data_IF_536100967364
#
_entry.id   IF_536100967364
#
_cell.length_a   1.000
_cell.length_b   1.000
_cell.length_c   1.000
_cell.angle_alpha   90.00
_cell.angle_beta   90.00
_cell.angle_gamma   90.00
#
_symmetry.space_group_name_H-M   'P 1'
#
loop_
_entity.id
_entity.type
_entity.pdbx_description
1 polymer ?
#
# COMPACT_ATOMS: atom_id res chain seq x y z
N UNK A 1 16.98 53.68 -23.32
CA UNK A 1 18.41 53.80 -23.03
C UNK A 1 19.24 52.20 -23.24
N UNK A 2 19.47 52.44 -24.59
CA UNK A 2 20.67 52.23 -25.38
C UNK A 2 21.79 51.42 -24.86
N UNK A 3 21.55 50.33 -26.05
CA UNK A 3 23.05 49.86 -26.59
C UNK A 3 23.93 49.33 -26.39
N UNK A 4 24.61 48.33 -27.15
CA UNK A 4 25.32 48.06 -28.00
C UNK A 4 25.55 46.36 -28.69
N UNK A 5 25.23 45.87 -29.50
CA UNK A 5 25.90 45.52 -30.73
C UNK A 5 27.11 44.18 -30.43
N UNK A 6 27.67 43.34 -30.54
CA UNK A 6 27.87 43.38 -32.13
C UNK A 6 27.28 41.90 -32.99
N UNK A 7 27.43 41.16 -33.98
CA UNK A 7 27.55 39.80 -34.09
C UNK A 7 28.62 40.08 -35.52
N UNK A 8 29.53 38.73 -35.76
CA UNK A 8 30.04 38.56 -37.02
C UNK A 8 30.86 36.80 -37.12
N UNK A 9 30.17 35.85 -38.23
CA UNK A 9 30.33 35.27 -39.25
C UNK A 9 31.72 34.91 -39.37
N UNK A 10 31.85 33.93 -40.10
CA UNK A 10 32.50 33.45 -41.03
C UNK A 10 33.78 32.57 -41.11
N UNK A 11 33.93 31.77 -42.48
CA UNK A 11 34.23 30.53 -42.54
C UNK A 11 35.64 30.06 -43.13
N UNK A 12 36.18 28.81 -43.54
CA UNK A 12 37.58 28.10 -44.08
C UNK A 12 38.68 27.97 -43.43
N UNK A 13 39.46 26.93 -43.99
CA UNK A 13 39.41 26.05 -44.98
C UNK A 13 40.61 25.37 -45.12
N UNK A 14 40.38 23.98 -45.11
CA UNK A 14 41.38 22.73 -46.31
C UNK A 14 42.71 22.25 -45.48
N UNK A 15 42.69 20.87 -46.12
CA UNK A 15 44.07 20.08 -45.68
C UNK A 15 45.11 19.99 -45.97
N UNK A 16 46.38 19.77 -46.45
CA UNK A 16 46.08 17.90 -46.98
C UNK A 16 46.94 17.09 -46.39
N UNK A 17 46.76 15.76 -46.38
CA UNK A 17 47.11 14.53 -47.33
C UNK A 17 48.89 14.25 -47.38
N UNK A 18 49.21 13.13 -47.15
CA UNK A 18 50.25 12.09 -47.96
C UNK A 18 50.62 10.90 -46.73
N UNK A 19 51.34 10.11 -47.38
CA UNK A 19 50.88 8.73 -48.26
C UNK A 19 50.77 7.50 -47.53
N UNK A 20 50.71 6.29 -48.30
CA UNK A 20 50.12 4.76 -47.87
C UNK A 20 51.63 4.43 -48.78
N UNK A 21 51.55 3.32 -48.22
CA UNK A 21 52.25 1.50 -49.01
C UNK A 21 52.72 0.96 -47.55
N UNK A 22 51.47 -0.33 -47.44
CA UNK A 22 51.61 -1.61 -48.32
C UNK A 22 52.44 -2.56 -48.36
N UNK A 23 52.49 -3.57 -47.69
CA UNK A 23 52.95 -5.17 -48.01
C UNK A 23 52.21 -5.76 -47.52
N UNK A 24 51.44 -7.25 -48.45
CA UNK A 24 50.73 -7.97 -48.30
C UNK A 24 51.75 -9.20 -48.10
N UNK A 25 51.78 -10.87 -47.40
CA UNK A 25 50.71 -11.93 -48.00
C UNK A 25 50.68 -13.08 -47.17
N UNK A 26 49.97 -13.89 -46.86
CA UNK A 26 49.62 -15.27 -47.74
C UNK A 26 49.19 -15.92 -46.01
N UNK A 27 48.08 -16.63 -46.46
CA UNK A 27 47.48 -17.73 -46.77
C UNK A 27 47.82 -19.00 -45.84
N UNK A 28 46.58 -19.69 -46.10
CA UNK A 28 46.11 -21.30 -45.47
C UNK A 28 46.15 -21.57 -44.00
N UNK A 29 45.47 -22.73 -43.79
CA UNK A 29 44.42 -23.46 -44.33
C UNK A 29 44.07 -24.75 -43.24
N UNK A 30 42.76 -24.62 -42.82
CA UNK A 30 41.84 -25.90 -42.68
C UNK A 30 42.49 -27.16 -41.30
N UNK A 31 41.13 -27.27 -40.41
CA UNK A 31 40.98 -28.79 -40.07
C UNK A 31 41.20 -29.56 -38.92
N UNK A 32 40.18 -29.96 -38.43
CA UNK A 32 39.84 -31.47 -37.44
C UNK A 32 40.78 -31.70 -36.53
N UNK A 33 40.29 -32.41 -36.01
CA UNK A 33 39.23 -33.47 -34.98
C UNK A 33 38.94 -33.48 -33.55
N UNK A 34 37.30 -33.32 -33.22
CA UNK A 34 36.71 -34.53 -32.92
C UNK A 34 37.29 -35.12 -31.21
N UNK A 35 36.29 -35.77 -30.42
CA UNK A 35 34.89 -35.97 -30.14
C UNK A 35 34.04 -36.33 -29.04
N UNK A 36 32.59 -35.96 -28.84
CA UNK A 36 32.15 -36.57 -27.37
C UNK A 36 30.88 -35.97 -26.75
N UNK A 37 30.02 -36.61 -28.26
CA UNK A 37 28.24 -36.24 -27.48
C UNK A 37 28.28 -37.26 -26.65
N UNK A 38 27.39 -37.57 -25.27
CA UNK A 38 26.32 -38.23 -24.93
C UNK A 38 24.80 -37.40 -24.74
N UNK A 39 24.33 -37.72 -25.32
CA UNK A 39 22.52 -37.67 -25.48
C UNK A 39 22.76 -38.07 -24.17
N UNK A 40 21.30 -37.18 -23.60
CA UNK A 40 20.43 -37.57 -22.54
C UNK A 40 19.01 -37.90 -22.70
N UNK A 41 18.50 -38.86 -22.71
CA UNK A 41 17.24 -39.19 -23.24
C UNK A 41 16.38 -38.74 -22.67
N UNK A 42 15.40 -37.99 -23.18
CA UNK A 42 13.78 -37.74 -22.39
C UNK A 42 13.19 -38.82 -21.95
N UNK A 43 13.11 -39.26 -20.78
CA UNK A 43 12.18 -39.96 -20.64
C UNK A 43 10.68 -39.16 -20.16
N UNK A 44 9.80 -39.77 -20.50
CA UNK A 44 8.58 -38.94 -20.65
C UNK A 44 7.56 -38.89 -18.93
N UNK A 45 7.84 -38.46 -17.56
CA UNK A 45 7.23 -38.46 -16.79
C UNK A 45 5.78 -37.76 -16.94
N UNK A 46 4.87 -38.50 -17.34
CA UNK A 46 3.53 -38.29 -17.07
C UNK A 46 3.08 -37.97 -16.04
N UNK A 47 2.83 -36.69 -15.46
CA UNK A 47 2.08 -36.67 -14.27
C UNK A 47 2.06 -35.36 -13.25
N UNK A 48 3.19 -34.54 -13.29
CA UNK A 48 3.75 -33.59 -12.26
C UNK A 48 4.08 -32.37 -13.59
N UNK A 49 3.56 -31.45 -12.76
CA UNK A 49 2.53 -29.83 -13.19
C UNK A 49 3.61 -29.47 -13.48
N UNK A 50 3.18 -28.56 -14.97
CA UNK A 50 4.39 -27.25 -15.46
C UNK A 50 4.84 -26.56 -14.44
N UNK A 51 6.63 -27.12 -15.06
CA UNK A 51 7.53 -26.43 -14.02
C UNK A 51 7.43 -25.15 -13.54
N UNK A 52 6.95 -24.93 -12.37
CA UNK A 52 7.15 -23.64 -11.28
C UNK A 52 8.37 -23.63 -11.31
N UNK A 53 9.02 -21.94 -11.74
CA UNK A 53 10.56 -22.06 -11.03
C UNK A 53 10.76 -21.57 -9.41
N UNK A 54 11.59 -21.69 -9.08
CA UNK A 54 12.29 -21.38 -7.49
C UNK A 54 11.26 -19.70 -7.55
N UNK A 55 10.86 -19.72 -6.19
CA UNK A 55 10.53 -18.19 -5.87
C UNK A 55 8.99 -17.85 -7.02
N UNK A 56 8.25 -18.69 -7.74
CA UNK A 56 7.34 -18.35 -8.65
C UNK A 56 6.21 -18.48 -7.53
N UNK A 57 6.02 -18.84 -6.61
CA UNK A 57 5.05 -19.12 -5.57
C UNK A 57 5.00 -17.76 -4.98
N UNK A 58 5.79 -17.92 -4.41
CA UNK A 58 6.60 -15.86 -3.49
C UNK A 58 6.00 -15.05 -4.34
N UNK A 59 6.44 -15.25 -5.82
CA UNK A 59 6.31 -14.22 -6.35
C UNK A 59 4.44 -13.47 -7.07
N UNK A 60 3.48 -14.81 -6.41
CA UNK A 60 2.68 -14.44 -6.39
C UNK A 60 2.18 -13.82 -5.45
N UNK A 61 2.50 -13.84 -4.52
CA UNK A 61 2.34 -12.86 -3.03
C UNK A 61 2.50 -11.79 -2.36
N UNK A 62 4.14 -11.67 -2.98
CA UNK A 62 5.23 -10.79 -2.13
C UNK A 62 5.95 -10.50 -3.53
N UNK A 63 6.94 -8.96 -3.80
CA UNK A 63 8.13 -8.97 -4.38
C UNK A 63 9.15 -9.08 -3.62
N UNK A 64 9.17 -8.91 -2.42
CA UNK A 64 10.25 -9.15 -1.80
C UNK A 64 9.71 -8.74 0.01
N UNK A 65 10.45 -9.58 0.55
CA UNK A 65 10.57 -8.86 1.66
C UNK A 65 11.86 -8.18 2.17
N UNK A 66 11.64 -6.55 3.02
CA UNK A 66 12.84 -5.93 2.83
C UNK A 66 13.21 -5.53 4.63
N UNK A 67 13.85 -5.77 5.29
CA UNK A 67 14.39 -5.43 6.77
C UNK A 67 15.29 -4.18 6.68
N UNK A 68 14.43 -3.15 7.26
CA UNK A 68 15.37 -1.95 7.52
C UNK A 68 15.74 -1.42 9.35
N UNK A 69 16.59 -1.16 8.96
CA UNK A 69 17.24 -0.91 10.49
C UNK A 69 17.94 0.65 10.76
N UNK A 70 18.11 0.86 11.59
CA UNK A 70 18.71 2.47 11.81
C UNK A 70 20.45 2.13 11.84
N UNK A 71 21.44 2.46 11.10
CA UNK A 71 22.68 2.80 11.34
C UNK A 71 23.11 3.95 11.65
N UNK A 72 23.95 4.16 12.74
CA UNK A 72 24.31 5.61 13.56
C UNK A 72 25.02 6.75 12.27
N UNK A 73 25.43 6.35 11.15
CA UNK A 73 26.43 6.86 10.47
C UNK A 73 25.24 7.12 8.95
N UNK A 74 24.50 6.48 8.50
CA UNK A 74 23.40 6.42 7.32
C UNK A 74 22.41 6.49 7.69
N UNK A 75 21.82 6.19 8.88
CA UNK A 75 20.35 6.56 9.43
C UNK A 75 19.51 5.37 9.11
N UNK A 76 18.12 5.34 8.22
CA UNK A 76 17.74 4.44 8.22
C UNK A 76 18.27 3.62 6.59
N UNK A 77 18.47 2.02 6.90
CA UNK A 77 19.20 1.74 5.80
C UNK A 77 18.67 -0.11 5.84
N UNK A 78 18.53 -0.30 4.36
CA UNK A 78 18.10 -1.43 4.13
C UNK A 78 18.92 -2.29 4.84
N UNK A 79 19.35 -3.48 5.76
CA UNK A 79 20.13 -4.61 6.02
C UNK A 79 20.25 -5.49 5.07
N UNK A 80 18.68 -5.80 5.03
CA UNK A 80 18.10 -7.32 4.03
C UNK A 80 17.51 -6.90 3.10
N UNK A 81 17.38 -7.66 1.74
CA UNK A 81 16.64 -7.88 1.10
C UNK A 81 16.12 -9.45 0.27
N UNK A 82 15.04 -10.11 0.80
CA UNK A 82 14.91 -11.58 0.68
C UNK A 82 13.40 -11.40 -0.69
N UNK A 83 13.95 -12.45 -1.53
CA UNK A 83 15.23 -13.40 -1.88
C UNK A 83 16.04 -12.60 -2.34
N UNK A 84 17.45 -12.68 -2.43
CA UNK A 84 18.48 -11.63 -2.41
C UNK A 84 18.16 -11.58 -4.08
N UNK A 85 17.62 -12.36 -5.35
CA UNK A 85 17.75 -11.92 -6.43
C UNK A 85 16.52 -10.76 -6.51
N UNK A 86 15.46 -10.28 -5.68
CA UNK A 86 14.47 -9.38 -6.01
C UNK A 86 15.47 -7.94 -6.25
N UNK A 87 14.55 -7.71 -7.46
CA UNK A 87 15.49 -6.42 -7.81
C UNK A 87 14.39 -4.98 -7.09
N UNK A 88 15.02 -4.30 -6.42
CA UNK A 88 14.68 -2.74 -6.14
C UNK A 88 15.84 -1.72 -6.38
N UNK A 89 15.12 -0.66 -7.56
CA UNK A 89 16.20 0.49 -7.53
C UNK A 89 16.46 0.92 -6.46
N UNK A 90 17.54 2.08 -6.55
CA UNK A 90 17.95 2.52 -5.49
C UNK A 90 16.86 3.57 -5.08
N UNK A 91 16.40 4.32 -5.93
CA UNK A 91 15.12 5.08 -5.65
C UNK A 91 13.77 4.43 -4.78
N UNK A 92 13.49 3.16 -4.76
CA UNK A 92 12.82 2.25 -4.40
C UNK A 92 13.31 1.69 -3.21
N UNK A 93 14.27 1.47 -2.99
CA UNK A 93 15.26 1.16 -1.85
C UNK A 93 14.83 2.45 -0.70
N UNK A 94 15.57 3.68 -0.78
CA UNK A 94 15.49 4.58 -0.32
C UNK A 94 13.73 5.14 -0.04
N UNK A 95 12.98 5.20 -0.95
CA UNK A 95 11.62 5.30 -0.28
C UNK A 95 11.45 4.19 0.79
N UNK A 96 11.69 2.99 1.14
CA UNK A 96 11.47 1.71 1.78
C UNK A 96 11.94 2.20 3.24
N UNK A 97 13.13 2.51 2.88
CA UNK A 97 13.97 2.90 4.25
C UNK A 97 13.14 4.37 4.81
N UNK A 98 12.92 5.16 4.01
CA UNK A 98 12.38 5.93 4.73
C UNK A 98 11.02 6.00 5.31
N UNK A 99 10.20 5.33 4.34
CA UNK A 99 8.54 5.09 4.93
C UNK A 99 8.43 3.98 5.96
N UNK A 100 9.42 3.34 6.42
CA UNK A 100 9.36 2.18 7.15
C UNK A 100 9.89 2.25 8.86
N UNK A 101 9.87 3.61 8.85
CA UNK A 101 10.41 4.62 10.15
C UNK A 101 9.44 5.47 10.12
N UNK A 102 8.74 5.87 11.77
CA UNK A 102 7.93 6.91 12.33
C UNK A 102 8.75 8.40 11.90
N UNK A 103 8.61 9.31 11.20
CA UNK A 103 9.04 10.21 10.91
C UNK A 103 8.94 11.48 12.04
N UNK A 104 8.56 11.13 13.06
CA UNK A 104 7.91 11.47 14.93
C UNK A 104 8.16 10.77 15.71
N UNK A 105 9.04 10.71 16.68
CA UNK A 105 9.24 10.22 17.36
C UNK A 105 8.18 10.17 18.84
N UNK A 106 7.26 10.73 18.98
CA UNK A 106 5.87 10.40 19.50
C UNK A 106 5.11 9.14 19.45
N UNK A 107 4.85 8.79 20.43
CA UNK A 107 4.16 7.60 20.50
C UNK A 107 4.49 6.64 20.15
N UNK A 108 5.82 5.90 19.45
CA UNK A 108 6.14 4.73 18.94
C UNK A 108 6.90 3.88 19.27
N UNK A 109 6.64 3.81 20.87
CA UNK A 109 7.47 2.78 21.92
C UNK A 109 6.51 1.46 21.59
N UNK A 110 7.46 0.27 21.21
CA UNK A 110 7.12 -0.88 21.25
C UNK A 110 6.98 -1.51 19.98
N UNK A 111 6.16 -2.14 19.66
CA UNK A 111 5.69 -2.93 18.24
C UNK A 111 4.34 -1.83 17.97
N UNK A 112 4.73 -1.68 16.15
CA UNK A 112 3.95 -0.47 15.77
C UNK A 112 3.94 -1.13 13.90
N UNK A 113 2.50 -1.76 13.48
CA UNK A 113 1.98 -1.72 12.42
C UNK A 113 1.47 -0.50 11.28
N UNK A 114 1.88 -0.69 10.55
CA UNK A 114 1.01 0.28 9.63
C UNK A 114 1.70 0.04 7.75
N UNK A 115 0.83 0.61 6.98
CA UNK A 115 1.27 0.56 5.36
C UNK A 115 1.49 1.79 4.75
N UNK A 116 2.50 1.82 3.97
CA UNK A 116 2.51 2.76 3.02
C UNK A 116 2.01 2.42 1.29
N UNK A 117 2.20 3.25 0.71
CA UNK A 117 2.21 3.09 -0.63
C UNK A 117 3.13 3.93 -1.63
N UNK A 118 3.91 3.35 -2.42
CA UNK A 118 4.80 4.22 -3.57
C UNK A 118 5.21 3.75 -4.79
N UNK A 119 4.92 4.52 -5.59
CA UNK A 119 5.04 4.46 -7.01
C UNK A 119 6.51 3.80 -7.56
N UNK A 120 5.89 2.83 -8.21
CA UNK A 120 7.35 2.27 -8.76
C UNK A 120 8.09 2.63 -9.99
N UNK A 121 9.56 2.91 -10.03
CA UNK A 121 10.31 3.19 -10.98
C UNK A 121 10.01 2.94 -12.60
N UNK A 122 9.89 3.89 -13.35
CA UNK A 122 9.61 3.61 -15.18
C UNK A 122 11.01 2.68 -15.62
N UNK A 123 10.19 1.75 -16.54
CA UNK A 123 11.22 1.08 -17.04
C UNK A 123 11.75 -0.78 -17.08
N UNK A 124 10.48 -0.69 -15.79
CA UNK A 124 10.77 -2.47 -15.41
C UNK A 124 9.89 -3.05 -16.65
N UNK A 125 10.42 -3.98 -17.18
CA UNK A 125 9.81 -5.03 -17.83
C UNK A 125 8.88 -5.52 -17.01
N UNK A 126 7.91 -5.41 -17.44
CA UNK A 126 6.59 -6.60 -16.81
C UNK A 126 7.00 -7.96 -17.06
N UNK A 127 7.79 -8.27 -16.30
CA UNK A 127 8.43 -9.96 -15.88
C UNK A 127 7.92 -10.65 -15.14
N UNK A 128 7.62 -11.86 -15.54
CA UNK A 128 5.86 -12.69 -15.05
C UNK A 128 4.43 -12.48 -14.89
N UNK A 129 4.10 -11.51 -15.72
CA UNK A 129 2.35 -11.06 -15.93
C UNK A 129 1.55 -12.09 -16.76
N UNK A 130 1.75 -13.05 -17.17
CA UNK A 130 0.85 -13.68 -17.52
C UNK A 130 0.31 -14.50 -16.97
N UNK A 131 0.75 -15.26 -15.71
CA UNK A 131 -0.22 -16.23 -14.65
C UNK A 131 -1.52 -15.30 -14.31
N UNK A 132 -0.69 -13.94 -13.48
CA UNK A 132 -1.21 -13.03 -12.63
C UNK A 132 -2.71 -12.96 -13.13
N UNK A 133 -2.98 -11.79 -14.11
CA UNK A 133 -3.78 -11.26 -15.48
C UNK A 133 -4.91 -12.12 -15.10
N UNK A 134 -4.92 -13.32 -15.33
CA UNK A 134 -6.02 -13.85 -15.22
C UNK A 134 -6.67 -14.11 -14.30
N UNK A 135 -6.47 -13.97 -12.85
CA UNK A 135 -6.68 -13.88 -11.65
C UNK A 135 -7.63 -12.61 -11.65
N UNK A 136 -7.02 -11.42 -12.28
CA UNK A 136 -7.89 -10.38 -12.05
C UNK A 136 -9.06 -9.93 -12.42
N UNK A 137 -9.54 -11.00 -13.43
CA UNK A 137 -11.09 -10.76 -14.05
C UNK A 137 -11.78 -11.13 -12.74
N UNK A 138 -12.01 -11.89 -11.82
CA UNK A 138 -13.14 -12.47 -10.76
C UNK A 138 -12.73 -11.17 -9.47
N UNK A 139 -11.61 -10.62 -9.46
CA UNK A 139 -11.43 -9.80 -8.55
C UNK A 139 -12.85 -8.30 -8.30
N UNK A 140 -13.13 -8.19 -7.23
CA UNK A 140 -13.50 -7.11 -7.04
C UNK A 140 -12.90 -5.81 -7.40
N UNK A 141 -13.39 -5.16 -7.98
CA UNK A 141 -12.74 -3.75 -8.31
C UNK A 141 -11.88 -3.04 -7.81
N UNK A 142 -11.87 -2.97 -6.25
CA UNK A 142 -10.89 -2.48 -4.77
C UNK A 142 -9.79 -3.16 -4.55
N UNK A 143 -10.13 -4.52 -4.98
CA UNK A 143 -8.69 -5.36 -4.55
C UNK A 143 -7.88 -5.58 -6.47
N UNK A 144 -8.33 -5.07 -6.80
CA UNK A 144 -7.64 -4.94 -8.22
C UNK A 144 -6.29 -4.10 -8.33
N UNK A 145 -4.91 -4.82 -8.31
CA UNK A 145 -3.47 -4.47 -8.77
C UNK A 145 -3.67 -2.94 -9.18
N UNK A 146 -2.80 -2.03 -8.71
CA UNK A 146 -2.35 -1.21 -9.16
C UNK A 146 -0.69 -1.29 -9.97
N UNK A 147 -0.58 -1.39 -10.96
CA UNK A 147 0.61 -1.48 -12.02
C UNK A 147 1.63 -0.96 -11.42
N UNK A 148 1.13 0.72 -11.10
CA UNK A 148 1.97 1.73 -10.80
C UNK A 148 2.67 1.88 -9.87
N UNK A 149 1.81 0.71 -8.34
CA UNK A 149 2.49 1.58 -6.96
C UNK A 149 2.92 -0.14 -6.37
N UNK A 150 3.52 -0.09 -5.63
CA UNK A 150 3.64 -1.33 -4.13
C UNK A 150 3.10 -0.49 -3.18
N UNK A 151 2.70 -1.56 -2.16
CA UNK A 151 1.98 -1.68 -1.11
C UNK A 151 3.53 -1.85 -0.42
N UNK A 152 4.16 -1.16 0.83
CA UNK A 152 4.71 -1.79 1.69
C UNK A 152 3.84 -1.53 3.06
N UNK A 153 3.83 -3.41 3.70
CA UNK A 153 3.18 -3.58 5.22
C UNK A 153 4.66 -3.27 5.48
N UNK A 154 4.44 -2.60 6.89
CA UNK A 154 5.76 -2.44 8.12
C UNK A 154 4.87 -3.19 9.62
N UNK A 155 6.12 -3.78 10.21
CA UNK A 155 6.25 -4.32 11.51
C UNK A 155 7.34 -3.60 12.23
N UNK A 156 7.25 -2.64 12.56
CA UNK A 156 8.41 -1.70 12.89
C UNK A 156 8.07 -1.93 14.76
N UNK A 157 9.39 -2.13 15.36
CA UNK A 157 9.65 -2.50 16.93
C UNK A 157 10.80 -1.42 17.35
N UNK A 158 10.33 -0.84 18.50
CA UNK A 158 11.08 0.26 19.07
C UNK A 158 11.13 0.05 20.50
N UNK A 159 12.27 -0.34 21.20
CA UNK A 159 12.52 -0.82 22.32
C UNK A 159 14.01 -0.40 22.95
N UNK A 160 13.98 0.09 24.45
CA UNK A 160 15.06 0.77 25.11
C UNK A 160 15.10 -0.42 25.23
N UNK A 161 16.91 -0.08 24.58
CA UNK A 161 18.16 -1.11 25.06
C UNK A 161 19.31 -0.56 25.17
N UNK A 162 19.74 -0.60 26.62
CA UNK A 162 21.22 0.36 27.14
C UNK A 162 22.26 -0.16 26.53
N UNK A 163 22.41 -1.45 26.02
CA UNK A 163 23.28 -1.78 25.18
C UNK A 163 23.59 -0.98 24.31
N UNK A 164 22.83 -0.85 23.31
CA UNK A 164 23.24 0.16 22.23
C UNK A 164 23.53 1.51 22.62
N UNK A 165 24.50 1.88 21.69
CA UNK A 165 24.61 3.95 21.77
C UNK A 165 23.29 4.78 21.90
N UNK A 166 22.78 4.42 21.36
CA UNK A 166 21.55 4.96 21.06
C UNK A 166 20.61 5.22 21.84
N UNK A 167 20.43 4.09 22.70
CA UNK A 167 19.28 3.53 24.37
C UNK A 167 17.93 2.79 23.64
N UNK A 168 18.12 2.45 22.39
CA UNK A 168 17.32 1.91 21.68
C UNK A 168 16.97 1.09 20.63
N UNK A 169 16.47 0.07 20.42
CA UNK A 169 16.75 -0.81 19.06
C UNK A 169 15.11 -0.53 18.50
N UNK A 170 15.73 -0.02 17.18
CA UNK A 170 14.70 -0.10 16.40
C UNK A 170 15.36 -0.70 14.87
N UNK A 171 13.99 -1.75 14.86
CA UNK A 171 13.97 -2.20 13.05
C UNK A 171 12.38 -2.18 12.86
N UNK A 172 12.86 -2.55 11.02
CA UNK A 172 11.24 -3.02 10.72
C UNK A 172 11.18 -3.92 9.99
N UNK A 173 10.51 -4.99 9.77
CA UNK A 173 10.13 -5.96 9.07
C UNK A 173 9.24 -5.25 7.90
N UNK A 174 9.24 -5.59 6.76
CA UNK A 174 8.62 -4.73 5.49
C UNK A 174 8.26 -5.64 4.25
N UNK A 175 7.13 -6.44 4.22
CA UNK A 175 6.75 -6.91 3.34
C UNK A 175 5.94 -5.92 1.79
N UNK A 176 6.82 -6.27 0.63
CA UNK A 176 6.86 -5.56 -0.46
C UNK A 176 5.72 -6.30 -1.42
N UNK A 177 4.57 -6.04 -1.77
CA UNK A 177 3.54 -6.15 -2.55
C UNK A 177 2.44 -5.78 -3.83
N UNK A 178 2.41 -6.09 -4.63
CA UNK A 178 0.98 -5.44 -5.61
C UNK A 178 -0.42 -5.53 -5.17
N UNK A 179 -0.56 -6.37 -3.95
CA UNK A 179 -1.86 -7.11 -3.39
C UNK A 179 -2.02 -6.16 -2.50
N UNK A 180 -2.92 -5.25 -2.49
CA UNK A 180 -3.46 -4.86 -1.36
C UNK A 180 -4.54 -5.56 0.12
N UNK A 181 -3.86 -6.43 -0.06
CA UNK A 181 -4.46 -7.20 0.95
C UNK A 181 -3.91 -6.81 2.55
N UNK A 182 -4.31 -5.79 2.94
CA UNK A 182 -3.69 -4.86 4.33
C UNK A 182 -3.84 -5.94 5.58
N UNK A 183 -4.97 -6.70 5.85
CA UNK A 183 -5.38 -7.58 7.36
C UNK A 183 -4.95 -8.90 7.13
N UNK A 184 -4.31 -9.23 5.25
CA UNK A 184 -3.70 -10.51 5.33
C UNK A 184 -2.26 -10.09 6.00
N UNK A 185 -1.40 -9.46 5.10
CA UNK A 185 -0.05 -8.94 5.60
C UNK A 185 0.14 -8.66 6.78
N UNK A 186 -0.80 -7.81 7.72
CA UNK A 186 -0.37 -7.67 9.32
C UNK A 186 -0.51 -8.73 9.54
N UNK A 187 -1.32 -9.88 9.52
CA UNK A 187 -1.53 -11.04 10.31
C UNK A 187 -0.23 -11.62 9.93
N UNK A 188 0.47 -11.92 8.73
CA UNK A 188 1.40 -13.00 8.05
C UNK A 188 2.52 -11.86 9.31
N UNK A 189 2.82 -10.46 9.01
CA UNK A 189 4.16 -9.34 9.88
C UNK A 189 4.44 -9.90 11.54
N UNK A 190 2.79 -10.23 11.99
CA UNK A 190 2.15 -10.58 13.85
C UNK A 190 3.32 -11.41 13.74
N UNK A 191 2.99 -12.15 13.21
CA UNK A 191 4.07 -13.98 12.62
C UNK A 191 5.28 -13.67 12.55
N UNK A 192 5.83 -13.52 11.81
CA UNK A 192 7.12 -13.62 11.50
C UNK A 192 7.86 -12.17 12.07
N UNK A 193 7.21 -11.64 12.10
CA UNK A 193 8.26 -10.02 12.83
C UNK A 193 9.06 -10.37 14.26
N UNK A 194 8.12 -10.90 15.29
CA UNK A 194 8.69 -10.96 16.54
C UNK A 194 10.07 -12.12 16.66
N UNK A 195 9.80 -12.81 15.93
CA UNK A 195 10.20 -14.18 15.84
C UNK A 195 11.75 -13.83 15.10
N UNK A 196 11.28 -13.34 13.75
CA UNK A 196 12.88 -12.59 12.82
C UNK A 196 13.62 -11.59 14.18
N UNK A 197 13.05 -10.71 14.82
CA UNK A 197 13.94 -9.96 15.66
C UNK A 197 14.33 -10.72 16.58
N UNK A 198 14.35 -11.71 16.97
CA UNK A 198 15.29 -12.83 18.09
C UNK A 198 16.22 -14.01 17.03
N UNK A 199 15.51 -14.10 16.23
CA UNK A 199 16.20 -15.50 15.24
C UNK A 199 17.16 -14.94 13.89
N UNK A 200 16.93 -13.86 13.59
CA UNK A 200 17.17 -13.26 12.47
C UNK A 200 16.94 -13.72 10.68
N UNK A 201 18.04 -13.72 10.35
CA UNK A 201 18.08 -14.55 9.14
C UNK A 201 17.57 -15.47 8.67
N UNK A 202 18.33 -16.41 9.42
CA UNK A 202 17.52 -18.06 9.20
C UNK A 202 16.36 -18.02 9.30
N UNK A 203 15.46 -17.30 10.01
CA UNK A 203 14.36 -17.73 10.38
C UNK A 203 13.72 -17.32 9.22
N UNK A 204 13.92 -15.69 8.68
CA UNK A 204 13.36 -14.92 7.42
C UNK A 204 13.29 -16.01 6.29
N UNK A 205 14.27 -16.64 5.76
CA UNK A 205 14.67 -17.65 4.69
C UNK A 205 13.69 -18.60 4.94
N UNK A 206 13.41 -19.27 6.05
CA UNK A 206 12.72 -20.15 6.23
C UNK A 206 10.94 -19.93 6.21
N UNK A 207 10.63 -18.33 6.48
CA UNK A 207 9.60 -18.15 6.60
C UNK A 207 9.44 -18.11 4.60
N UNK A 208 10.36 -17.64 3.75
CA UNK A 208 9.97 -17.01 2.80
C UNK A 208 9.66 -18.45 1.90
N UNK A 209 10.66 -19.46 2.05
CA UNK A 209 10.56 -20.89 1.76
C UNK A 209 8.94 -21.43 1.85
N UNK A 210 8.39 -21.31 3.29
CA UNK A 210 7.16 -21.26 3.33
C UNK A 210 5.81 -20.73 2.84
N UNK A 211 6.20 -19.51 2.71
CA UNK A 211 5.44 -18.36 1.35
C UNK A 211 5.61 -18.96 -0.07
N UNK A 212 6.90 -19.33 -0.54
CA UNK A 212 7.02 -19.62 -2.11
C UNK A 212 6.09 -21.63 -2.41
N UNK A 213 5.96 -22.16 -1.27
CA UNK A 213 4.86 -22.78 -0.78
C UNK A 213 2.79 -22.80 -1.25
N UNK A 214 3.04 -21.46 -1.09
CA UNK A 214 1.67 -20.94 -1.01
C UNK A 214 0.66 -21.60 -2.53
N UNK A 215 -0.10 -21.84 -2.72
CA UNK A 215 -1.67 -21.77 -3.79
C UNK A 215 -1.00 -20.23 -4.44
N UNK A 216 -1.16 -19.49 -5.24
CA UNK A 216 -1.68 -18.54 -6.29
C UNK A 216 -2.93 -18.11 -5.07
N UNK A 217 -2.93 -16.88 -5.26
CA UNK A 217 -3.97 -15.77 -4.66
C UNK A 217 -5.39 -15.66 -5.51
N UNK A 218 -5.65 -17.19 -6.19
CA UNK A 218 -7.15 -17.05 -6.35
C UNK A 218 -8.56 -16.83 -5.74
N UNK A 219 -9.14 -15.88 -7.07
CA UNK A 219 -10.70 -15.22 -6.07
C UNK A 219 -11.29 -16.30 -6.00
N UNK A 220 -12.20 -16.37 -4.87
CA UNK A 220 -13.62 -17.41 -4.48
C UNK A 220 -13.17 -19.08 -3.74
N UNK A 221 -11.69 -19.27 -3.81
CA UNK A 221 -11.19 -20.07 -3.46
C UNK A 221 -10.76 -19.93 -2.11
N UNK A 222 -11.27 -21.06 -0.76
CA UNK A 222 -10.49 -21.36 0.63
C UNK A 222 -8.98 -21.37 0.66
N UNK A 223 -8.03 -20.80 0.57
CA UNK A 223 -6.99 -21.06 0.64
C UNK A 223 -6.24 -21.37 1.87
N UNK A 224 -5.25 -22.40 2.06
CA UNK A 224 -4.71 -22.94 2.96
C UNK A 224 -3.17 -22.55 3.06
N UNK A 225 -2.38 -21.54 4.09
CA UNK A 225 -1.49 -20.92 4.02
C UNK A 225 -0.52 -21.55 4.79
N UNK A 226 0.33 -22.52 4.87
CA UNK A 226 1.54 -22.90 6.04
C UNK A 226 2.85 -22.10 6.22
N UNK A 227 2.74 -21.43 7.43
CA UNK A 227 3.72 -20.46 7.45
C UNK A 227 3.99 -20.56 9.54
N UNK A 228 5.63 -20.95 9.41
CA UNK A 228 5.86 -21.10 10.49
C UNK A 228 5.55 -22.13 11.70
N UNK A 229 4.62 -22.97 11.46
CA UNK A 229 4.41 -24.17 12.10
C UNK A 229 2.68 -23.81 12.43
N UNK A 230 1.98 -22.75 11.50
CA UNK A 230 0.50 -22.54 11.59
C UNK A 230 -0.15 -22.54 10.68
N UNK A 231 -1.29 -22.97 10.05
CA UNK A 231 -2.20 -22.95 8.59
C UNK A 231 -2.64 -21.84 8.86
N UNK A 232 -2.78 -20.67 8.01
CA UNK A 232 -3.73 -19.20 7.94
C UNK A 232 -4.72 -19.81 7.01
N UNK A 233 -5.59 -20.02 7.10
CA UNK A 233 -7.12 -20.22 6.40
C UNK A 233 -7.49 -18.99 5.73
N UNK A 234 -7.40 -18.63 4.67
CA UNK A 234 -8.21 -17.45 3.90
C UNK A 234 -8.73 -17.84 2.73
N UNK A 235 -10.11 -17.10 2.51
CA UNK A 235 -10.25 -16.54 1.31
C UNK A 235 -10.33 -14.95 0.44
N UNK A 236 -9.73 -15.44 -0.84
CA UNK A 236 -10.15 -14.24 -1.32
C UNK A 236 -11.44 -13.71 -2.28
N UNK A 237 -11.68 -13.27 -1.84
CA UNK A 237 -13.37 -11.77 -2.49
C UNK A 237 -13.34 -12.30 -4.02
N UNK A 238 -14.22 -12.35 -4.54
CA UNK A 238 -15.18 -11.92 -6.00
C UNK A 238 -15.47 -11.26 -6.38
N UNK A 239 -15.90 -10.86 -7.45
CA UNK A 239 -16.42 -10.07 -7.78
C UNK A 239 -18.43 -9.99 -8.30
N UNK A 240 -18.72 -11.79 -7.73
CA UNK A 240 -19.76 -12.27 -8.17
C UNK A 240 -20.02 -12.30 -6.12
N UNK A 241 -19.30 -12.19 -5.27
CA UNK A 241 -20.20 -12.21 -4.15
C UNK A 241 -20.56 -10.68 -3.77
N UNK A 242 -21.88 -11.29 -2.81
CA UNK A 242 -22.83 -10.02 -2.63
C UNK A 242 -21.67 -8.90 -1.52
N UNK A 243 -21.85 -7.46 -1.76
CA UNK A 243 -21.18 -6.62 -1.44
C UNK A 243 -21.60 -6.22 0.08
N UNK A 244 -20.49 -6.40 0.78
CA UNK A 244 -20.90 -6.06 1.93
C UNK A 244 -21.40 -6.96 3.10
N UNK A 245 -20.98 -8.55 2.63
CA UNK A 245 -20.79 -9.98 3.38
C UNK A 245 -19.93 -10.27 3.11
N UNK A 246 -19.06 -11.07 4.18
CA UNK A 246 -17.92 -10.92 4.73
C UNK A 246 -18.54 -13.02 5.08
N UNK A 247 -18.41 -13.78 3.87
CA UNK A 247 -18.72 -15.02 3.57
C UNK A 247 -17.50 -15.89 4.91
N UNK A 248 -18.06 -15.92 6.04
CA UNK A 248 -17.25 -16.61 6.62
C UNK A 248 -16.96 -18.33 6.69
N UNK A 249 -15.75 -18.12 6.57
CA UNK A 249 -14.98 -19.58 6.14
C UNK A 249 -15.84 -20.41 7.06
N UNK A 250 -16.06 -21.55 6.65
CA UNK A 250 -16.85 -22.86 7.67
C UNK A 250 -15.84 -23.53 8.42
N UNK A 251 -16.06 -23.19 9.83
CA UNK A 251 -14.86 -24.22 10.23
C UNK A 251 -15.58 -25.41 10.20
N UNK A 252 -15.23 -26.03 8.87
CA UNK A 252 -15.29 -27.92 9.04
C UNK A 252 -14.73 -28.11 10.36
N UNK A 253 -14.70 -29.01 11.34
CA UNK A 253 -14.42 -29.34 12.20
C UNK A 253 -13.84 -30.95 11.65
N UNK A 254 -12.85 -30.91 10.64
CA UNK A 254 -12.11 -32.39 10.87
C UNK A 254 -10.72 -32.27 11.44
N UNK A 255 -10.63 -33.25 12.06
CA UNK A 255 -9.37 -33.13 13.09
C UNK A 255 -8.41 -33.03 13.26
N UNK A 256 -7.55 -31.68 12.46
CA UNK A 256 -6.16 -31.74 12.55
C UNK A 256 -5.94 -30.84 13.53
N UNK A 257 -4.46 -32.07 13.88
CA UNK A 257 -3.44 -31.48 15.04
C UNK A 257 -2.96 -30.50 14.96
N UNK A 258 -3.05 -29.45 13.28
CA UNK A 258 -2.51 -28.09 13.14
C UNK A 258 -2.92 -26.74 13.77
N UNK A 259 -2.07 -25.83 14.28
CA UNK A 259 -3.28 -24.72 14.98
C UNK A 259 -3.44 -23.64 13.66
N UNK A 260 -4.59 -23.91 13.63
CA UNK A 260 -5.23 -23.01 11.91
C UNK A 260 -5.33 -21.45 12.68
N UNK A 261 -5.19 -20.81 11.89
CA UNK A 261 -5.66 -19.05 12.09
C UNK A 261 -6.60 -18.93 11.27
N UNK A 262 -7.87 -18.56 10.95
CA UNK A 262 -9.16 -18.23 9.95
C UNK A 262 -8.82 -16.68 9.72
N UNK A 263 -8.85 -16.12 8.49
CA UNK A 263 -8.65 -14.90 8.29
C UNK A 263 -10.41 -14.71 7.17
N UNK A 264 -11.06 -13.98 8.38
CA UNK A 264 -12.52 -13.56 7.69
C UNK A 264 -12.30 -13.29 6.13
N UNK A 265 -11.35 -11.87 5.82
CA UNK A 265 -11.01 -11.15 4.68
C UNK A 265 -9.88 -10.65 4.45
N UNK A 266 -9.52 -10.90 3.48
CA UNK A 266 -7.89 -10.38 3.17
C UNK A 266 -7.66 -8.67 3.19
N UNK A 267 -8.54 -7.80 3.16
CA UNK A 267 -8.86 -6.52 3.61
C UNK A 267 -9.71 -6.15 4.18
N UNK A 268 -9.57 -5.93 5.65
CA UNK A 268 -9.85 -4.97 6.66
C UNK A 268 -9.49 -4.60 7.14
N UNK A 269 -10.43 -3.40 7.67
CA UNK A 269 -10.17 -1.61 8.17
C UNK A 269 -10.93 -1.65 8.95
N UNK A 270 -10.35 -1.22 10.15
CA UNK A 270 -11.40 -0.95 11.18
C UNK A 270 -12.10 0.22 10.77
N UNK A 271 -12.98 0.46 10.45
CA UNK A 271 -13.70 1.82 9.44
C UNK A 271 -14.60 2.48 11.14
N UNK A 272 -15.20 1.89 11.92
CA UNK A 272 -15.43 2.40 13.21
C UNK A 272 -14.47 3.04 13.89
N UNK A 273 -13.35 2.28 14.31
CA UNK A 273 -12.46 2.82 15.23
C UNK A 273 -11.77 4.04 14.42
N UNK A 274 -11.20 3.98 12.84
CA UNK A 274 -11.30 5.57 12.31
C UNK A 274 -12.00 6.65 11.89
N UNK A 275 -13.69 6.39 12.23
CA UNK A 275 -14.51 7.31 11.95
C UNK A 275 -15.08 7.76 13.17
N UNK A 276 -14.86 7.13 14.35
CA UNK A 276 -15.30 7.40 16.09
C UNK A 276 -15.07 9.21 16.04
N UNK A 277 -13.73 9.17 15.64
CA UNK A 277 -13.51 10.94 16.20
C UNK A 277 -14.33 11.63 15.24
N UNK A 278 -14.68 11.31 13.76
CA UNK A 278 -15.50 11.81 12.77
C UNK A 278 -16.60 11.57 12.33
N UNK A 279 -17.79 10.87 12.58
CA UNK A 279 -18.34 9.59 12.48
C UNK A 279 -20.30 10.67 12.30
N UNK A 280 -19.77 12.12 13.21
CA UNK A 280 -21.05 12.88 12.75
C UNK A 280 -20.72 13.84 11.23
N UNK A 281 -19.58 13.60 10.44
CA UNK A 281 -19.27 14.30 9.14
C UNK A 281 -18.96 13.13 8.41
N UNK A 282 -19.52 11.63 8.72
CA UNK A 282 -19.19 10.71 7.53
C UNK A 282 -19.56 10.88 6.42
N UNK A 283 -20.86 11.67 5.90
CA UNK A 283 -21.56 11.79 4.62
C UNK A 283 -20.49 13.26 3.81
N UNK A 284 -20.26 14.09 5.06
CA UNK A 284 -19.22 15.10 3.90
C UNK A 284 -17.90 14.23 3.36
N UNK A 285 -17.23 13.45 4.55
CA UNK A 285 -16.40 12.46 4.31
C UNK A 285 -16.54 11.39 2.59
N UNK A 286 -17.26 10.74 2.80
CA UNK A 286 -17.70 10.13 1.54
C UNK A 286 -18.12 11.17 0.27
N UNK A 287 -19.02 12.62 0.18
CA UNK A 287 -18.48 13.07 -1.16
C UNK A 287 -17.24 13.81 -0.71
N UNK A 288 -16.50 13.94 0.05
CA UNK A 288 -14.87 14.43 -0.66
C UNK A 288 -14.31 13.48 -0.81
N UNK A 289 -14.70 12.38 -0.56
CA UNK A 289 -13.75 10.80 -1.10
C UNK A 289 -14.00 10.96 -2.60
N UNK A 290 -15.35 10.73 -2.66
CA UNK A 290 -16.05 10.39 -3.89
C UNK A 290 -15.99 11.31 -5.07
N UNK A 291 -15.86 12.55 -4.40
CA UNK A 291 -15.51 13.53 -5.68
C UNK A 291 -14.21 13.90 -5.94
N UNK A 292 -13.38 13.03 -5.37
CA UNK A 292 -11.84 13.49 -5.67
C UNK A 292 -11.23 14.55 -4.88
N UNK A 293 -11.69 15.09 -3.86
CA UNK A 293 -11.24 16.32 -3.05
C UNK A 293 -9.67 16.40 -2.71
N UNK A 294 -8.85 17.13 -3.02
CA UNK A 294 -7.26 17.29 -2.06
C UNK A 294 -7.31 17.11 -0.39
N UNK A 295 -7.40 15.80 0.20
CA UNK A 295 -7.66 15.69 1.77
C UNK A 295 -6.23 15.38 2.10
N UNK A 296 -5.88 15.94 3.39
CA UNK A 296 -4.64 15.84 4.65
C UNK A 296 -5.24 15.09 5.69
N UNK A 297 -4.51 13.84 6.18
CA UNK A 297 -5.11 13.23 6.99
C UNK A 297 -3.96 13.47 8.17
N UNK A 298 -3.79 14.22 9.26
CA UNK A 298 -2.84 14.21 10.36
C UNK A 298 -2.91 13.56 11.81
N UNK A 299 -2.48 12.76 11.96
CA UNK A 299 -2.32 11.41 12.77
C UNK A 299 -1.10 11.80 14.06
N UNK A 300 -1.41 11.06 15.31
CA UNK A 300 -0.37 11.38 15.69
C UNK A 300 0.72 9.66 16.14
N UNK A 301 0.11 8.99 14.88
CA UNK A 301 1.00 7.52 14.63
C UNK A 301 0.91 7.16 13.11
N UNK A 302 1.90 6.42 12.48
CA UNK A 302 1.80 6.10 11.40
C UNK A 302 0.44 5.19 11.32
N UNK A 303 0.39 3.81 12.26
CA UNK A 303 -0.71 3.40 11.87
C UNK A 303 -2.15 4.01 11.83
N UNK A 304 -2.39 5.04 12.54
CA UNK A 304 -3.77 5.76 12.48
C UNK A 304 -3.95 6.31 11.13
N UNK A 305 -2.70 7.09 11.20
CA UNK A 305 -2.36 7.97 9.55
C UNK A 305 -2.67 6.65 8.58
N UNK A 306 -2.89 5.50 8.54
CA UNK A 306 -2.67 4.70 7.14
C UNK A 306 -4.22 3.31 7.38
N UNK A 307 -4.55 3.63 8.28
CA UNK A 307 -5.88 3.07 8.75
C UNK A 307 -6.53 3.92 8.60
N UNK A 308 -6.75 5.29 8.43
CA UNK A 308 -7.53 6.27 8.55
C UNK A 308 -7.58 6.53 6.81
N UNK A 309 -6.58 6.68 6.37
CA UNK A 309 -6.37 7.06 4.64
C UNK A 309 -7.44 5.41 4.26
N UNK A 310 -6.75 4.60 4.42
CA UNK A 310 -7.55 3.38 3.74
C UNK A 310 -8.96 3.30 4.08
N UNK A 311 -9.49 3.85 5.32
CA UNK A 311 -10.47 3.39 5.71
C UNK A 311 -11.40 4.82 4.79
N UNK A 312 -11.19 5.92 4.51
CA UNK A 312 -11.88 7.06 3.43
C UNK A 312 -12.05 6.69 2.14
N UNK A 313 -10.48 5.77 1.78
CA UNK A 313 -10.53 4.81 0.46
C UNK A 313 -11.67 4.01 0.44
N UNK A 314 -11.90 2.92 1.83
CA UNK A 314 -13.01 2.12 1.80
C UNK A 314 -14.26 2.51 1.74
N UNK A 315 -14.38 4.32 2.11
CA UNK A 315 -16.02 4.37 2.24
C UNK A 315 -16.71 4.50 1.13
N UNK A 316 -16.14 4.71 0.00
CA UNK A 316 -16.83 4.96 -1.16
C UNK A 316 -17.25 3.64 -2.02
N UNK A 317 -17.06 2.20 -1.28
CA UNK A 317 -17.19 0.96 -2.07
C UNK A 317 -18.50 0.94 -2.39
N UNK A 318 -18.61 -0.20 -3.25
CA UNK A 318 -17.50 -0.67 -4.04
C UNK A 318 -17.14 -0.24 -5.18
N UNK A 319 -17.15 1.29 -5.48
CA UNK A 319 -16.14 1.85 -6.00
C UNK A 319 -14.86 1.84 -5.88
N UNK A 320 -13.84 1.77 -6.93
CA UNK A 320 -12.17 2.11 -6.41
C UNK A 320 -12.36 3.06 -6.69
N UNK A 321 -11.59 3.69 -5.54
CA UNK A 321 -10.52 5.11 -5.69
C UNK A 321 -9.66 5.46 -6.36
N UNK A 322 -10.30 5.99 -7.96
CA UNK A 322 -9.32 6.31 -8.78
C UNK A 322 -8.46 7.12 -8.73
N UNK A 323 -8.21 8.39 -7.67
CA UNK A 323 -7.33 9.10 -7.61
C UNK A 323 -6.14 8.68 -6.59
N UNK A 324 -4.64 9.28 -6.62
CA UNK A 324 -3.85 8.82 -5.63
C UNK A 324 -4.10 9.03 -4.05
N UNK A 325 -3.58 8.44 -3.38
CA UNK A 325 -3.05 7.97 -1.85
C UNK A 325 -2.25 7.27 -1.69
N UNK A 326 -1.82 8.61 -0.52
CA UNK A 326 -0.44 7.85 0.41
C UNK A 326 -1.30 7.43 1.82
N UNK A 327 -1.12 6.22 2.15
CA UNK A 327 -1.46 5.76 3.69
C UNK A 327 -0.78 6.46 4.67
N UNK A 328 0.62 6.81 4.10
CA UNK A 328 1.33 7.26 5.05
C UNK A 328 2.92 7.92 4.19
N UNK A 329 3.04 8.65 4.55
CA UNK A 329 3.56 10.00 3.30
C UNK A 329 4.36 10.65 4.78
N UNK A 330 5.93 11.09 4.38
CA UNK A 330 6.98 11.45 5.12
C UNK A 330 7.74 12.63 4.39
N UNK A 331 7.97 13.61 5.07
CA UNK A 331 9.23 14.78 4.55
C UNK A 331 10.15 14.23 3.51
N UNK A 332 10.50 12.94 3.60
CA UNK A 332 11.81 12.00 3.03
C UNK A 332 10.85 11.30 1.66
N UNK A 333 9.95 11.57 1.12
CA UNK A 333 9.32 11.17 0.35
C UNK A 333 10.05 11.62 -0.73
N UNK A 334 10.14 10.85 -2.07
CA UNK A 334 11.07 11.07 -3.34
C UNK A 334 9.76 12.28 -3.73
N UNK A 335 8.41 12.11 -3.59
CA UNK A 335 7.26 13.37 -4.49
C UNK A 335 6.72 14.52 -3.34
N UNK A 336 7.64 14.13 -2.24
CA UNK A 336 7.74 15.49 -0.92
C UNK A 336 7.35 16.68 -2.22
N UNK A 337 8.30 17.39 -2.66
CA UNK A 337 8.01 18.71 -3.25
C UNK A 337 7.18 18.55 -4.37
N UNK A 338 6.63 17.79 -5.00
CA UNK A 338 5.47 17.46 -6.09
C UNK A 338 4.07 17.51 -5.45
N UNK A 339 3.84 17.53 -3.85
CA UNK A 339 2.41 17.36 -2.75
C UNK A 339 2.36 18.86 -2.19
N UNK A 340 3.85 18.71 -1.94
CA UNK A 340 3.99 20.38 -1.23
C UNK A 340 4.51 22.09 -2.14
N UNK A 341 4.03 22.45 -3.13
CA UNK A 341 4.20 23.49 -3.92
C UNK A 341 2.87 23.85 -3.58
N UNK A 342 3.33 25.37 -3.80
CA UNK A 342 2.03 26.41 -3.92
C UNK A 342 2.02 26.96 -5.33
N UNK A 343 2.53 26.49 -6.20
CA UNK A 343 2.77 27.17 -7.41
C UNK A 343 1.38 26.71 -8.12
N UNK A 344 0.62 25.44 -7.53
CA UNK A 344 -0.60 24.92 -8.66
C UNK A 344 -1.84 24.48 -7.73
N UNK A 345 -2.44 24.04 -7.89
CA UNK A 345 -3.34 23.53 -7.19
C UNK A 345 -3.12 22.28 -6.23
N UNK A 346 -3.18 22.04 -5.32
CA UNK A 346 -3.03 20.56 -5.11
C UNK A 346 -3.79 19.65 -5.91
N UNK A 347 -3.13 18.41 -5.96
CA UNK A 347 -3.41 17.09 -6.66
C UNK A 347 -4.66 16.47 -6.04
N UNK A 348 -5.78 15.71 -7.00
CA UNK A 348 -6.57 14.80 -5.97
C UNK A 348 -5.86 14.07 -5.69
N UNK A 349 -5.92 14.00 -4.42
CA UNK A 349 -5.01 12.98 -3.51
C UNK A 349 -5.25 12.83 -1.71
N UNK A 350 -5.42 11.53 -1.35
CA UNK A 350 -5.17 11.76 0.06
C UNK A 350 -4.22 11.58 1.07
N UNK A 351 -3.22 12.58 1.43
CA UNK A 351 -2.30 11.93 2.23
C UNK A 351 -2.45 12.07 3.83
N UNK A 352 -1.80 10.89 4.39
CA UNK A 352 -1.59 10.60 5.70
C UNK A 352 -0.41 10.77 6.12
N UNK A 353 0.01 11.45 7.29
CA UNK A 353 1.01 12.01 7.55
C UNK A 353 1.11 11.99 9.32
N UNK A 354 2.52 11.72 10.21
CA UNK A 354 2.39 12.14 11.41
C UNK A 354 3.21 13.47 11.83
N UNK A 355 4.03 14.16 11.01
CA UNK A 355 5.02 15.01 11.16
C UNK A 355 4.51 16.52 11.56
N UNK A 356 4.26 17.10 12.47
CA UNK A 356 3.74 18.18 12.60
C UNK A 356 4.02 19.20 11.56
N UNK A 357 5.27 19.05 11.11
CA UNK A 357 5.99 19.75 10.36
C UNK A 357 4.43 20.48 9.23
N UNK A 358 4.18 18.67 8.47
CA UNK A 358 3.24 18.98 7.33
C UNK A 358 2.01 19.90 7.99
N UNK A 359 1.38 20.36 9.06
CA UNK A 359 0.46 21.31 9.52
C UNK A 359 0.84 22.80 9.21
N UNK A 360 1.81 23.17 9.20
CA UNK A 360 2.56 24.79 8.30
C UNK A 360 2.32 24.05 7.08
N UNK A 361 3.31 23.49 6.18
CA UNK A 361 3.48 23.28 5.28
C UNK A 361 1.98 22.76 3.94
N UNK A 362 1.30 22.15 4.34
CA UNK A 362 0.15 21.83 3.81
C UNK A 362 -1.46 22.56 4.62
N UNK A 363 -0.93 24.10 5.01
CA UNK A 363 -2.08 24.80 5.78
C UNK A 363 -2.92 25.12 4.80
N UNK A 364 -2.90 25.64 3.61
CA UNK A 364 -3.03 25.90 2.35
C UNK A 364 -4.23 24.90 1.66
N UNK A 365 -4.12 23.44 1.97
CA UNK A 365 -4.94 22.30 1.81
C UNK A 365 -6.27 22.86 1.67
N UNK A 366 -7.45 22.24 1.00
CA UNK A 366 -9.28 22.48 1.30
C UNK A 366 -9.55 21.92 2.35
N UNK A 367 -8.96 20.75 2.75
CA UNK A 367 -9.51 19.61 3.75
C UNK A 367 -8.30 19.01 4.72
N UNK A 368 -8.43 18.86 5.84
CA UNK A 368 -7.62 18.48 6.36
C UNK A 368 -8.25 17.85 8.01
N UNK A 369 -8.24 16.86 7.74
CA UNK A 369 -8.72 15.77 8.99
C UNK A 369 -7.33 15.95 9.95
N UNK A 370 -7.55 16.26 11.60
CA UNK A 370 -6.54 16.22 12.48
C UNK A 370 -7.01 15.03 13.56
N UNK A 371 -6.72 14.05 13.39
CA UNK A 371 -6.99 12.79 14.61
C UNK A 371 -6.35 13.07 16.07
N UNK A 372 -6.87 13.60 17.03
CA UNK A 372 -6.52 13.21 18.37
C UNK A 372 -6.02 11.92 19.06
N UNK A 373 -5.02 12.08 19.57
CA UNK A 373 -4.99 10.58 20.91
C UNK A 373 -6.78 9.90 20.85
N UNK A 374 -6.62 9.32 20.50
CA UNK A 374 -8.08 8.32 21.06
C UNK A 374 -7.93 7.59 22.43
N UNK A 375 -8.62 8.11 23.10
CA UNK A 375 -8.57 8.16 24.52
C UNK A 375 -8.89 6.42 25.34
N UNK A 376 -8.82 5.70 25.98
CA UNK A 376 -8.71 4.36 25.94
C UNK A 376 -10.38 3.84 25.70
N UNK A 377 -10.91 2.76 25.71
CA UNK A 377 -12.01 2.21 25.94
C UNK A 377 -13.06 2.08 26.41
N UNK A 378 -13.99 3.19 25.80
CA UNK A 378 -15.40 3.24 26.68
C UNK A 378 -15.43 4.75 27.32
N UNK A 379 -15.21 5.66 27.02
CA UNK A 379 -15.62 6.94 26.99
C UNK A 379 -16.08 7.57 25.38
N UNK A 380 -17.26 8.27 25.63
CA UNK A 380 -17.28 8.93 24.28
C UNK A 380 -16.68 9.39 23.77
N UNK A 381 -15.76 9.66 21.95
CA UNK A 381 -14.82 10.33 22.10
C UNK A 381 -15.86 12.05 22.24
N UNK A 382 -15.06 12.87 22.42
CA UNK A 382 -15.33 14.49 21.93
C UNK A 382 -15.77 14.42 20.29
N UNK A 383 -16.68 14.25 20.06
CA UNK A 383 -17.23 14.77 18.60
C UNK A 383 -16.72 15.65 18.00
N UNK A 384 -15.71 15.38 17.34
CA UNK A 384 -14.90 16.28 16.55
C UNK A 384 -15.51 17.57 16.06
N UNK A 385 -15.77 18.82 16.11
CA UNK A 385 -16.37 20.29 15.22
C UNK A 385 -15.68 20.14 14.30
N UNK A 386 -16.60 20.35 12.93
CA UNK A 386 -15.70 21.41 11.80
C UNK A 386 -15.40 22.68 11.85
N UNK A 387 -14.24 23.01 11.33
CA UNK A 387 -13.78 24.53 11.69
C UNK A 387 -13.38 24.72 10.48
N UNK A 388 -13.61 26.12 10.13
CA UNK A 388 -13.18 27.04 9.14
C UNK A 388 -11.37 27.20 8.95
N UNK A 389 -11.04 26.57 7.80
CA UNK A 389 -9.63 26.75 7.46
C UNK A 389 -8.85 27.68 8.29
N UNK A 390 -9.20 28.85 8.01
CA UNK A 390 -8.57 30.02 8.35
C UNK A 390 -8.86 30.38 10.05
N UNK A 391 -9.48 29.08 10.70
CA UNK A 391 -8.94 28.71 12.32
C UNK A 391 -7.82 27.76 12.64
N UNK A 392 -6.93 27.47 11.34
CA UNK A 392 -5.69 26.65 11.70
C UNK A 392 -4.87 27.06 12.34
N UNK A 393 -4.66 27.19 13.03
CA UNK A 393 -3.33 27.70 14.08
C UNK A 393 -2.27 25.92 13.58
N UNK A 394 -1.29 26.49 13.08
CA UNK A 394 0.21 25.74 12.47
C UNK A 394 0.22 24.18 13.93
N UNK A 395 0.80 24.85 14.63
CA UNK A 395 1.22 23.53 15.90
C UNK A 395 -0.30 23.23 16.97
N UNK A 396 -1.10 24.28 17.60
CA UNK A 396 -2.31 24.15 18.49
C UNK A 396 -3.54 23.86 17.92
N UNK A 397 -3.46 23.42 16.77
CA UNK A 397 -5.23 23.04 16.58
C UNK A 397 -5.64 22.04 17.09
N UNK A 398 -6.69 21.84 17.94
CA UNK A 398 -6.82 20.90 18.44
C UNK A 398 -7.87 19.63 17.34
N UNK A 399 -7.90 18.28 17.92
CA UNK A 399 -8.48 17.38 17.23
C UNK A 399 -9.68 18.31 16.33
N UNK A 400 -9.80 17.59 15.01
CA UNK A 400 -10.65 18.65 14.19
C UNK A 400 -10.59 18.54 12.91
N UNK A 401 -12.11 18.46 11.84
CA UNK A 401 -12.29 18.64 10.45
C UNK A 401 -11.60 19.53 9.86
N UNK A 402 -10.75 20.24 9.37
CA UNK A 402 -10.91 21.91 9.29
C UNK A 402 -11.42 21.69 6.97
N UNK A 403 -12.15 22.64 7.14
CA UNK A 403 -13.32 22.30 5.88
C UNK A 403 -13.74 23.87 5.53
N UNK A 404 -14.16 23.87 4.56
CA UNK A 404 -15.25 25.41 4.04
C UNK A 404 -15.98 24.04 3.14
N UNK A 405 -15.89 23.23 2.63
CA UNK A 405 -17.00 22.02 1.89
C UNK A 405 -18.21 22.32 2.58
N UNK A 406 -19.42 22.61 1.81
CA UNK A 406 -20.62 22.92 2.00
C UNK A 406 -21.09 21.17 1.27
N UNK A 407 -21.69 20.33 2.35
CA UNK A 407 -22.30 18.94 2.25
C UNK A 407 -23.61 19.24 1.27
N UNK A 408 -23.63 18.24 -0.17
CA UNK A 408 -24.93 18.08 -0.80
C UNK A 408 -26.46 17.46 0.41
N UNK A 409 -25.30 16.36 1.03
CA UNK A 409 -25.94 15.11 1.37
C UNK A 409 -26.75 16.01 3.23
N UNK A 410 -27.85 15.44 3.67
CA UNK A 410 -27.96 15.80 4.95
C UNK A 410 -27.60 14.49 6.11
N UNK A 411 -27.16 15.47 6.84
CA UNK A 411 -26.78 14.61 8.27
C UNK A 411 -27.42 13.54 8.50
N UNK A 412 -27.63 11.91 8.68
CA UNK A 412 -28.22 11.09 8.88
C UNK A 412 -28.17 10.71 10.57
N UNK A 413 -28.86 11.16 11.11
CA UNK A 413 -29.64 11.06 12.41
C UNK A 413 -29.76 9.75 12.96
N UNK A 414 -29.90 8.89 11.99
CA UNK A 414 -30.86 7.45 11.98
C UNK A 414 -28.94 6.47 12.44
N UNK A 415 -28.02 6.58 11.54
CA UNK A 415 -26.65 5.89 11.79
C UNK A 415 -26.12 6.49 13.02
N UNK A 416 -26.43 7.77 13.01
CA UNK A 416 -25.81 8.52 13.98
C UNK A 416 -26.19 8.11 15.55
N UNK A 417 -27.55 8.05 16.23
CA UNK A 417 -27.67 7.47 16.60
C UNK A 417 -27.31 5.86 16.94
N UNK A 418 -27.75 5.43 16.08
CA UNK A 418 -27.22 3.99 15.81
C UNK A 418 -26.12 3.91 16.87
N UNK A 419 -25.21 4.42 16.26
CA UNK A 419 -23.47 4.34 16.56
C UNK A 419 -23.55 4.63 17.96
N UNK A 420 -24.01 5.71 18.37
CA UNK A 420 -23.62 6.63 19.81
C UNK A 420 -24.25 5.94 20.52
N UNK A 421 -25.14 5.02 20.42
CA UNK A 421 -25.52 3.48 20.88
C UNK A 421 -24.89 2.29 21.10
N UNK A 422 -24.49 2.15 19.89
CA UNK A 422 -23.50 1.42 20.41
C UNK A 422 -21.95 1.30 20.45
N UNK A 423 -21.57 2.87 21.28
CA UNK A 423 -20.65 3.33 21.90
C UNK A 423 -20.70 3.29 23.51
N UNK A 424 -22.45 3.58 24.31
CA UNK A 424 -22.69 3.41 25.00
C UNK A 424 -23.14 2.42 25.80
N UNK A 425 -23.60 1.07 24.79
CA UNK A 425 -23.60 -0.31 24.50
C UNK A 425 -21.94 -0.84 24.56
N UNK A 426 -21.06 -0.26 24.59
CA UNK A 426 -19.81 -1.57 24.50
C UNK A 426 -19.75 -2.24 23.32
N UNK A 427 -20.34 -1.89 22.27
CA UNK A 427 -20.68 -2.85 21.29
C UNK A 427 -19.40 -2.85 20.53
N UNK A 428 -18.75 -3.81 20.51
CA UNK A 428 -17.39 -4.29 19.76
C UNK A 428 -16.90 -3.35 18.04
N UNK A 429 -15.97 -3.18 18.46
CA UNK A 429 -15.52 -2.22 17.20
C UNK A 429 -16.09 -2.98 15.57
N UNK A 430 -15.90 -4.31 15.70
CA UNK A 430 -16.12 -4.91 14.66
C UNK A 430 -17.54 -5.44 13.87
N UNK A 431 -18.17 -4.89 14.70
CA UNK A 431 -19.91 -5.13 14.86
C UNK A 431 -20.26 -3.42 14.80
N UNK A 432 -19.55 -2.59 15.02
CA UNK A 432 -19.80 -1.14 14.71
C UNK A 432 -19.32 -0.99 12.76
N UNK A 433 -18.35 -1.47 12.80
CA UNK A 433 -17.55 -1.52 11.51
C UNK A 433 -18.31 -2.14 10.39
N UNK A 434 -19.13 -3.21 10.73
CA UNK A 434 -20.11 -3.61 9.85
C UNK A 434 -21.05 -2.76 9.50
N UNK A 435 -21.97 -2.04 10.40
CA UNK A 435 -23.02 -1.35 10.43
C UNK A 435 -22.53 0.04 9.62
N UNK A 436 -20.90 0.33 9.94
CA UNK A 436 -20.90 1.56 8.63
C UNK A 436 -20.25 1.07 7.47
N UNK A 437 -19.93 0.12 7.24
CA UNK A 437 -19.83 -0.33 5.85
C UNK A 437 -20.95 -0.87 5.19
N UNK A 438 -22.02 -1.33 5.58
CA UNK A 438 -23.24 -1.40 4.93
C UNK A 438 -24.14 0.42 4.71
N UNK A 439 -23.89 1.25 5.62
CA UNK A 439 -23.75 2.49 5.53
C UNK A 439 -23.98 3.28 4.49
N UNK A 440 -22.44 3.15 4.00
CA UNK A 440 -21.32 3.69 3.42
C UNK A 440 -21.90 2.82 1.95
N UNK A 441 -22.35 1.53 1.77
CA UNK A 441 -22.49 0.86 0.50
C UNK A 441 -23.85 1.05 0.58
N UNK A 442 -24.72 1.44 0.78
CA UNK A 442 -26.51 2.25 0.35
C UNK A 442 -25.91 3.21 0.32
N UNK A 443 -25.04 3.86 0.74
CA UNK A 443 -24.87 5.08 0.11
C UNK A 443 -24.47 5.24 -0.95
N UNK A 444 -23.44 4.60 -1.47
CA UNK A 444 -22.84 4.31 -2.93
C UNK A 444 -23.39 4.00 -4.04
N UNK A 445 -24.15 3.22 -3.53
CA UNK A 445 -25.27 2.29 -4.37
C UNK A 445 -26.58 3.30 -4.40
N UNK A 446 -26.93 3.91 -4.02
CA UNK A 446 -28.21 4.93 -4.27
C UNK A 446 -27.32 5.82 -5.12
N UNK A 447 -26.08 6.67 -5.09
CA UNK A 447 -25.45 7.41 -6.21
C UNK A 447 -25.55 6.66 -7.71
N UNK A 448 -24.76 5.28 -7.55
CA UNK A 448 -24.56 4.83 -8.75
C UNK A 448 -25.58 4.32 -9.11
N UNK A 449 -27.02 3.65 -9.33
CA UNK A 449 -28.29 3.78 -9.50
C UNK A 449 -28.81 4.50 -10.71
N UNK A 450 -28.90 6.20 -10.08
CA UNK A 450 -29.43 6.88 -11.70
C UNK A 450 -28.18 6.97 -12.60
N UNK A 451 -27.49 6.60 -12.53
CA UNK A 451 -26.47 6.88 -13.58
C UNK A 451 -26.04 5.74 -14.32
N UNK A 452 -26.50 4.24 -13.91
CA UNK A 452 -26.39 3.18 -14.15
C UNK A 452 -27.10 3.02 -15.21
N UNK A 453 -28.82 3.68 -15.09
CA UNK A 453 -29.72 3.68 -15.36
C UNK A 453 -30.26 4.45 -16.78
N UNK A 454 -29.41 5.78 -16.84
CA UNK A 454 -29.44 6.89 -17.43
C UNK A 454 -28.45 6.40 -18.39
N UNK A 455 -27.17 5.57 -18.10
CA UNK A 455 -26.46 5.21 -19.12
C UNK A 455 -26.64 4.16 -20.16
N UNK A 456 -27.62 3.24 -19.51
CA UNK A 456 -28.38 2.34 -20.29
C UNK A 456 -29.48 3.09 -21.09
N UNK A 457 -30.04 4.26 -20.66
CA UNK A 457 -30.85 4.78 -21.65
C UNK A 457 -30.20 5.79 -22.79
N UNK A 458 -28.76 5.82 -22.68
CA UNK A 458 -28.34 6.56 -24.11
C UNK A 458 -27.94 5.38 -24.46
N UNK A 459 -27.21 4.43 -24.36
CA UNK A 459 -26.97 3.32 -24.83
C UNK A 459 -28.25 2.72 -25.91
N UNK A 460 -29.16 2.66 -25.17
CA UNK A 460 -30.49 1.94 -25.99
C UNK A 460 -30.80 2.94 -27.27
N UNK A 461 -30.70 4.62 -26.52
CA UNK A 461 -30.80 5.36 -27.53
C UNK A 461 -29.78 5.75 -29.03
N UNK A 462 -28.56 5.10 -29.07
CA UNK A 462 -27.78 5.41 -29.50
C UNK A 462 -27.86 4.20 -30.67
N UNK A 463 -28.89 3.09 -30.50
CA UNK A 463 -28.86 1.90 -31.22
C UNK A 463 -30.03 1.92 -31.69
N UNK A 464 -30.75 3.14 -32.16
CA UNK A 464 -32.19 3.50 -32.69
C UNK A 464 -31.49 4.90 -33.78
#
# INVERSE_FOLDING_TARGET
MALRGLAGSGPGSRGPADEAVATDEEREASALVAAGAVSEEDEEDEGRGRGLLRWDGFSAWLHCVCVVGFDLELGQAVEVIYPQHSKLTDKEKTNICYLSFPDSNSGCLGDTQFCFRFRQSSGRRVSLHCLLDQFDKDLPVYLKKDPAYFYGYVYFRQVRDKTLKRGYFQKSLVLISKLPYIHFFHTVLKQIAPEYFEKNEPYLEAACNDVDQWPAPVPGKTLHLPIMGIVMKVRIPTCHDKPGTTQLVQSTQQGDTHISVILPTVHEVDLFRCFCPVFLHSQMLWELVLLGEPLVVMAPSPSESSETVLALVNCISPLKYFSDFRPYFTIHDSEFKEYTTRTQAPPSVILGVTNPFFAKTLQHWPHIIRIGDLKPAGEIPKQVKVKKLKNLKTLDSKPGVYTSYKPYLNRDEEIIKQLQKGVQQKRPSEAQSVILRRYFLELTQSFIIPLVSQHMYLLNVMIY
#
